data_IF_012230612580
#
_entry.id   IF_012230612580
#
_cell.length_a   1.000
_cell.length_b   1.000
_cell.length_c   1.000
_cell.angle_alpha   90.00
_cell.angle_beta   90.00
_cell.angle_gamma   90.00
#
_symmetry.space_group_name_H-M   'P 1'
#
loop_
_entity.id
_entity.type
_entity.pdbx_description
1 polymer ?
#
# COMPACT_ATOMS: atom_id res chain seq x y z
N UNK A 1 15.46 -23.55 20.31
CA UNK A 1 15.95 -22.91 18.71
C UNK A 1 14.73 -22.51 18.09
N UNK A 2 13.58 -21.88 18.87
CA UNK A 2 12.22 -21.42 17.75
C UNK A 2 12.26 -19.42 18.71
N UNK A 3 13.07 -19.64 19.58
CA UNK A 3 13.02 -17.71 20.13
C UNK A 3 13.95 -17.16 19.00
N UNK A 4 14.49 -17.36 18.14
CA UNK A 4 15.58 -16.53 17.28
C UNK A 4 14.91 -16.04 16.10
N UNK A 5 13.71 -16.67 15.60
CA UNK A 5 13.21 -16.11 14.21
C UNK A 5 11.63 -15.59 14.76
N UNK A 6 11.50 -15.15 15.59
CA UNK A 6 10.60 -14.49 16.47
C UNK A 6 11.14 -12.97 17.03
N UNK A 7 12.48 -13.06 17.51
CA UNK A 7 13.41 -11.75 17.75
C UNK A 7 14.03 -11.17 16.44
N UNK A 8 14.06 -11.90 15.45
CA UNK A 8 14.00 -11.35 14.11
C UNK A 8 13.18 -10.61 13.52
N UNK A 9 11.79 -10.65 13.81
CA UNK A 9 10.20 -10.16 12.71
C UNK A 9 10.06 -9.07 14.15
N UNK A 10 10.48 -9.14 15.20
CA UNK A 10 10.08 -7.90 16.12
C UNK A 10 11.44 -6.81 15.72
N UNK A 11 12.54 -7.18 15.49
CA UNK A 11 13.48 -5.92 15.22
C UNK A 11 13.01 -5.03 13.81
N UNK A 12 12.71 -5.55 12.82
CA UNK A 12 12.03 -5.28 12.24
C UNK A 12 11.05 -4.35 12.13
N UNK A 13 10.90 -4.60 13.56
CA UNK A 13 9.10 -3.38 14.08
C UNK A 13 9.57 -2.75 15.10
N UNK A 14 11.01 -1.94 14.89
CA UNK A 14 11.22 -1.03 15.38
C UNK A 14 10.74 0.46 14.85
N UNK A 15 9.52 1.53 15.48
CA UNK A 15 9.18 2.71 14.87
C UNK A 15 10.68 3.09 14.39
N UNK A 16 11.69 3.63 13.04
CA UNK A 16 12.07 4.30 13.27
C UNK A 16 11.64 5.51 13.70
N UNK A 17 12.07 6.31 14.86
CA UNK A 17 12.05 7.39 15.89
C UNK A 17 11.06 8.41 15.40
N UNK A 18 9.67 8.25 16.49
CA UNK A 18 9.23 9.90 16.37
C UNK A 18 7.91 9.83 15.71
N UNK A 19 7.70 8.70 14.62
CA UNK A 19 5.97 9.19 14.25
C UNK A 19 5.27 8.37 14.48
N UNK A 20 4.42 8.61 15.28
CA UNK A 20 3.01 7.63 15.73
C UNK A 20 1.97 7.92 14.66
N UNK A 21 2.49 6.83 13.50
CA UNK A 21 1.22 7.27 12.15
C UNK A 21 0.15 7.24 12.80
N UNK A 22 -0.76 8.16 12.45
CA UNK A 22 -2.19 8.09 12.54
C UNK A 22 -2.96 7.53 12.62
N UNK A 23 -3.68 6.48 13.20
CA UNK A 23 -4.30 5.48 12.36
C UNK A 23 -6.08 5.57 12.33
N UNK A 24 -6.72 5.33 11.15
CA UNK A 24 -8.28 5.78 11.62
C UNK A 24 -8.87 4.33 10.99
N UNK A 25 -9.64 4.04 11.02
CA UNK A 25 -10.92 3.13 11.32
C UNK A 25 -12.13 3.95 10.41
N UNK A 26 -12.15 3.71 9.42
CA UNK A 26 -13.70 4.69 8.85
C UNK A 26 -14.36 3.22 7.45
N UNK A 27 -15.77 3.78 7.64
CA UNK A 27 -16.20 2.82 6.19
C UNK A 27 -16.46 3.35 5.46
N UNK A 28 -16.77 2.68 4.09
CA UNK A 28 -17.09 3.23 2.93
C UNK A 28 -18.24 3.51 2.93
N UNK A 29 -19.08 4.44 1.85
CA UNK A 29 -20.29 4.67 1.42
C UNK A 29 -21.04 3.08 1.45
N UNK A 30 -20.24 2.35 0.80
CA UNK A 30 -20.97 0.78 0.13
C UNK A 30 -20.70 0.08 1.61
N UNK A 31 -20.21 0.19 2.43
CA UNK A 31 -19.92 -0.14 3.87
C UNK A 31 -18.51 -0.91 3.97
N UNK A 32 -17.78 -0.83 3.45
CA UNK A 32 -16.20 -1.65 3.19
C UNK A 32 -14.97 -1.17 3.88
N UNK A 33 -14.96 -1.94 5.28
CA UNK A 33 -14.19 -1.03 5.84
C UNK A 33 -12.36 -0.63 5.30
N UNK A 34 -12.35 0.71 5.40
CA UNK A 34 -11.11 1.29 4.76
C UNK A 34 -10.39 1.67 6.38
N UNK A 35 -8.93 1.73 6.12
CA UNK A 35 -7.91 2.31 6.88
C UNK A 35 -6.96 3.48 6.19
N UNK A 36 -6.99 4.64 6.85
CA UNK A 36 -6.47 5.81 6.89
C UNK A 36 -5.55 5.73 7.64
N UNK A 37 -4.05 6.16 7.39
CA UNK A 37 -2.88 6.37 7.94
C UNK A 37 -2.08 7.42 7.21
N UNK A 38 -1.77 8.64 7.93
CA UNK A 38 -1.22 9.91 7.68
C UNK A 38 -1.83 10.76 6.51
N UNK A 39 -3.64 10.75 6.27
CA UNK A 39 -4.07 10.87 5.27
C UNK A 39 -4.30 9.92 3.91
N UNK A 40 -3.89 8.93 3.85
CA UNK A 40 -4.09 8.09 3.10
C UNK A 40 -4.59 6.89 3.12
N UNK A 41 -5.40 6.20 2.01
CA UNK A 41 -6.73 5.78 1.99
C UNK A 41 -5.98 4.36 1.83
N UNK A 42 -6.47 3.52 2.24
CA UNK A 42 -6.49 1.52 2.20
C UNK A 42 -7.65 1.03 1.98
N UNK A 43 -7.62 -0.05 1.23
CA UNK A 43 -8.82 -1.07 0.91
C UNK A 43 -8.07 -2.15 1.33
N UNK A 44 -9.34 -2.91 1.94
CA UNK A 44 -8.58 -3.69 2.33
C UNK A 44 -8.19 -5.18 1.15
N UNK A 45 -7.14 -5.66 1.15
CA UNK A 45 -6.93 -6.66 -0.09
C UNK A 45 -7.28 -7.90 0.54
N UNK A 46 -6.58 -8.53 1.54
CA UNK A 46 -7.08 -9.53 2.03
C UNK A 46 -7.21 -10.02 3.34
N UNK A 47 -8.06 -10.51 4.08
CA UNK A 47 -8.16 -10.95 5.74
C UNK A 47 -7.50 -12.53 5.79
N UNK A 48 -6.01 -12.87 6.16
CA UNK A 48 -5.96 -13.63 7.23
C UNK A 48 -5.95 -14.00 8.51
N UNK A 49 -5.62 -14.65 9.48
CA UNK A 49 -6.36 -15.78 10.18
C UNK A 49 -5.60 -14.46 11.81
N UNK A 50 -4.85 -14.06 11.45
CA UNK A 50 -3.85 -13.01 12.17
C UNK A 50 -3.82 -11.63 12.00
N UNK A 51 -4.14 -11.51 10.82
CA UNK A 51 -3.69 -9.89 9.90
C UNK A 51 -4.26 -9.73 8.89
N UNK A 52 -4.67 -8.16 8.75
CA UNK A 52 -5.59 -7.76 7.19
C UNK A 52 -4.33 -7.09 6.79
N UNK A 53 -4.30 -7.12 5.27
CA UNK A 53 -3.41 -6.71 4.44
C UNK A 53 -4.20 -5.68 3.79
N UNK A 54 -4.28 -4.63 3.63
CA UNK A 54 -4.41 -2.94 3.12
C UNK A 54 -3.57 -2.95 2.05
N UNK A 55 -4.14 -2.06 0.78
CA UNK A 55 -3.75 -1.62 -0.52
C UNK A 55 -3.80 0.08 -0.52
N UNK A 56 -3.29 0.32 -0.87
CA UNK A 56 -3.70 2.12 -1.26
C UNK A 56 -4.75 2.05 -2.09
N UNK A 57 -5.92 3.18 -1.98
CA UNK A 57 -7.15 2.87 -2.84
C UNK A 57 -6.63 3.10 -4.81
N UNK A 58 -5.44 4.08 -4.28
CA UNK A 58 -4.34 4.40 -5.30
C UNK A 58 -3.58 3.17 -6.21
N UNK A 59 -3.90 1.99 -5.45
CA UNK A 59 -3.51 0.75 -6.70
C UNK A 59 -3.59 0.67 -7.95
N UNK A 60 -5.11 1.06 -7.81
CA UNK A 60 -5.67 0.81 -9.32
C UNK A 60 -5.81 1.65 -10.20
N UNK A 61 -4.97 2.75 -10.28
CA UNK A 61 -5.54 4.31 -10.54
C UNK A 61 -4.35 4.61 -10.92
N UNK A 62 -3.39 4.70 -10.35
CA UNK A 62 -1.68 5.71 -10.16
C UNK A 62 -0.57 4.24 -10.11
N UNK A 63 -1.33 2.89 -10.05
CA UNK A 63 0.00 1.73 -9.99
C UNK A 63 0.92 2.14 -8.38
N UNK A 64 0.04 2.61 -7.58
CA UNK A 64 0.61 3.01 -6.24
C UNK A 64 0.84 1.63 -5.11
N UNK A 65 2.01 1.76 -5.21
CA UNK A 65 2.78 0.37 -4.33
C UNK A 65 2.70 0.25 -3.16
N UNK A 66 2.05 1.33 -2.01
CA UNK A 66 2.12 1.59 -0.66
C UNK A 66 1.49 0.36 0.27
N UNK A 67 1.62 0.07 0.79
CA UNK A 67 0.73 -1.57 1.33
C UNK A 67 0.61 -1.17 2.87
N UNK A 68 0.06 -1.85 3.67
CA UNK A 68 0.02 -1.45 5.35
C UNK A 68 -0.56 -3.23 5.34
N UNK A 69 -0.12 -3.67 6.87
CA UNK A 69 -1.00 -4.77 7.47
C UNK A 69 -1.09 -4.72 8.80
N UNK A 70 -2.21 -4.88 8.53
CA UNK A 70 -2.85 -4.80 10.57
C UNK A 70 -2.90 -6.24 11.09
N UNK A 71 -2.91 -6.15 12.49
CA UNK A 71 -3.67 -7.27 13.36
C UNK A 71 -5.08 -7.37 13.15
N UNK A 72 -5.54 -8.66 12.70
CA UNK A 72 -6.95 -8.92 12.69
C UNK A 72 -7.53 -9.37 13.86
N UNK A 73 -7.19 -8.47 14.86
CA UNK A 73 -7.78 -8.26 16.71
C UNK A 73 -8.42 -6.60 16.21
N UNK A 74 -8.95 -6.83 17.25
CA UNK A 74 -10.48 -5.26 18.08
C UNK A 74 -9.53 -4.16 18.11
N UNK A 75 -8.17 -4.71 18.34
CA UNK A 75 -7.10 -3.13 18.49
C UNK A 75 -6.43 -2.91 16.72
N UNK A 76 -6.36 -3.44 15.91
CA UNK A 76 -6.33 -3.51 14.41
C UNK A 76 -4.78 -2.67 14.83
N UNK A 77 -3.78 -2.89 15.48
CA UNK A 77 -2.56 -2.33 15.43
C UNK A 77 -1.64 -2.67 13.76
N UNK A 78 -1.12 -1.82 13.75
CA UNK A 78 -0.30 -1.66 11.85
C UNK A 78 0.82 -2.54 12.39
N UNK A 79 1.26 -3.48 11.56
CA UNK A 79 2.13 -4.72 11.58
C UNK A 79 3.25 -4.38 10.66
N UNK A 80 3.20 -3.88 9.65
CA UNK A 80 3.75 -3.68 8.36
C UNK A 80 3.48 -2.62 7.43
N UNK A 81 4.33 -1.79 7.06
CA UNK A 81 3.81 -0.38 6.70
C UNK A 81 4.80 0.33 5.63
N UNK A 82 4.59 0.02 4.57
CA UNK A 82 5.14 0.58 3.15
C UNK A 82 4.42 1.55 2.81
N UNK A 83 5.42 3.25 3.07
CA UNK A 83 4.49 4.24 3.03
C UNK A 83 4.75 5.16 1.60
N UNK A 84 5.01 4.02 1.01
CA UNK A 84 5.66 4.67 -0.87
C UNK A 84 4.44 5.02 -1.75
N UNK A 85 4.19 6.29 -1.31
CA UNK A 85 3.47 6.84 -2.35
C UNK A 85 3.81 7.52 -3.75
N UNK A 86 2.85 7.48 -4.47
CA UNK A 86 3.37 8.25 -6.06
C UNK A 86 2.13 9.32 -6.13
N UNK A 87 1.58 10.05 -5.17
CA UNK A 87 0.75 10.67 -5.55
C UNK A 87 0.43 11.62 -3.96
N UNK A 88 -0.24 12.81 -3.96
CA UNK A 88 -0.43 13.09 -2.85
C UNK A 88 -1.68 12.85 -1.86
N UNK A 89 -1.87 13.13 -0.27
CA UNK A 89 -2.78 12.46 0.63
C UNK A 89 -4.03 13.08 -0.01
N UNK A 90 -5.05 12.89 0.73
CA UNK A 90 -6.57 12.97 0.29
C UNK A 90 -6.80 13.77 -0.92
N UNK A 91 -6.23 13.10 -2.28
CA UNK A 91 -7.28 13.43 -2.92
C UNK A 91 -8.43 13.51 -3.33
N UNK A 92 -9.07 14.83 -4.28
CA UNK A 92 -10.54 14.78 -4.66
C UNK A 92 -11.14 13.61 -4.94
N UNK A 93 -12.38 13.69 -5.02
CA UNK A 93 -13.40 12.71 -5.71
C UNK A 93 -13.18 13.44 -7.01
N UNK A 94 -12.73 12.16 -8.07
CA UNK A 94 -12.21 12.16 -9.72
C UNK A 94 -14.37 12.79 -10.33
N UNK A 95 -13.73 13.47 -11.27
CA UNK A 95 -15.31 13.84 -12.02
C UNK A 95 -15.22 12.20 -13.08
N UNK A 96 -16.39 12.36 -13.69
CA UNK A 96 -16.90 11.22 -14.76
C UNK A 96 -15.81 11.01 -15.81
N UNK A 97 -15.20 9.76 -16.10
CA UNK A 97 -13.94 9.53 -17.12
C UNK A 97 -12.87 9.83 -16.72
N UNK A 98 -12.04 10.43 -15.81
CA UNK A 98 -10.95 11.20 -15.28
C UNK A 98 -10.34 9.74 -15.17
N UNK A 99 -10.89 8.18 -14.31
CA UNK A 99 -10.52 7.51 -13.89
C UNK A 99 -9.92 6.84 -15.37
N UNK A 100 -10.60 6.43 -16.42
CA UNK A 100 -9.84 5.96 -17.57
C UNK A 100 -8.84 6.57 -17.81
N UNK A 101 -8.97 7.77 -18.45
CA UNK A 101 -7.65 8.61 -18.70
C UNK A 101 -6.14 8.54 -17.42
N UNK A 102 -6.54 8.85 -16.47
CA UNK A 102 -5.89 8.22 -15.44
C UNK A 102 -4.65 6.70 -15.44
N UNK A 103 -5.99 5.72 -15.69
CA UNK A 103 -4.93 4.63 -16.24
C UNK A 103 -4.28 4.59 -16.96
N UNK A 104 -4.96 4.78 -18.15
CA UNK A 104 -4.18 4.91 -19.41
C UNK A 104 -2.54 5.42 -19.09
N UNK A 105 -3.03 7.03 -18.83
CA UNK A 105 -1.63 7.87 -18.17
C UNK A 105 -0.61 7.20 -17.77
N UNK A 106 -1.18 6.19 -16.81
CA UNK A 106 -0.72 5.21 -15.63
C UNK A 106 0.57 3.85 -16.17
N UNK A 107 -0.52 3.53 -17.40
CA UNK A 107 0.21 2.29 -17.81
C UNK A 107 1.45 2.88 -19.25
N UNK A 108 0.86 3.99 -20.00
CA UNK A 108 2.01 4.59 -20.89
C UNK A 108 3.29 5.12 -19.74
N UNK A 109 2.98 5.44 -18.66
CA UNK A 109 3.96 6.23 -17.69
C UNK A 109 4.83 4.62 -17.39
N UNK A 110 4.31 3.12 -17.52
CA UNK A 110 4.82 2.33 -17.21
C UNK A 110 5.64 1.49 -17.65
N UNK A 111 5.32 1.84 -18.85
CA UNK A 111 6.31 1.16 -20.21
C UNK A 111 7.10 2.22 -20.60
N UNK A 112 7.19 3.14 -20.25
CA UNK A 112 8.48 4.09 -20.05
C UNK A 112 9.68 3.63 -19.64
N UNK A 113 9.40 3.31 -17.86
CA UNK A 113 10.09 2.72 -17.08
C UNK A 113 10.58 1.27 -17.02
N UNK A 114 9.68 0.07 -17.81
CA UNK A 114 10.90 -0.93 -18.61
C UNK A 114 11.83 -0.51 -19.16
N UNK A 115 12.88 -0.10 -19.50
CA UNK A 115 14.07 -0.49 -20.40
C UNK A 115 13.84 -1.64 -20.48
N UNK A 116 13.89 -1.54 -22.05
CA UNK A 116 14.18 -2.87 -23.03
C UNK A 116 14.96 -3.52 -22.95
N UNK A 117 15.12 -4.76 -21.93
CA UNK A 117 15.80 -6.00 -21.60
C UNK A 117 16.90 -6.90 -23.06
N UNK A 118 16.54 -6.29 -24.49
CA UNK A 118 16.61 -7.15 -25.59
C UNK A 118 18.28 -6.53 -25.76
N UNK A 119 19.00 -5.51 -25.07
CA UNK A 119 20.55 -4.89 -24.89
C UNK A 119 21.14 -5.75 -24.46
N UNK A 120 20.46 -6.56 -23.43
CA UNK A 120 21.76 -7.58 -22.97
C UNK A 120 21.65 -9.11 -23.90
N UNK A 121 22.20 -8.75 -25.40
CA UNK A 121 22.85 -9.34 -26.21
C UNK A 121 24.58 -10.05 -25.20
N UNK A 122 24.52 -11.29 -24.63
CA UNK A 122 25.49 -12.03 -24.56
C UNK A 122 26.30 -11.81 -25.69
N UNK A 123 27.68 -11.16 -25.91
CA UNK A 123 28.84 -11.57 -26.22
C UNK A 123 29.26 -12.51 -25.96
N UNK A 124 28.99 -13.69 -27.06
CA UNK A 124 29.64 -15.23 -26.89
C UNK A 124 30.87 -14.78 -27.94
#
# INVERSE_FOLDING_TARGET
MVLMVEFLLIYNYLPTAGHEAVIHYTMSRKGTPQLEIDGYRYTRQKICKTTIRWECLQTKALACKARATTSNTPKGLVQYYNNTHNHPPSMERRKAGELRKLKQQTAERLKLLQPDLSEIHYNV
#
